data_IF_881379730490
#
_entry.id   IF_881379730490
#
_cell.length_a   1.000
_cell.length_b   1.000
_cell.length_c   1.000
_cell.angle_alpha   90.00
_cell.angle_beta   90.00
_cell.angle_gamma   90.00
#
_symmetry.space_group_name_H-M   'P 1'
#
loop_
_entity.id
_entity.type
_entity.pdbx_description
1 polymer ?
#
# COMPACT_ATOMS: atom_id res chain seq x y z
N UNK A 1 6.16 -22.85 4.71
CA UNK A 1 4.92 -22.61 4.56
C UNK A 1 4.08 -20.92 5.45
N UNK A 2 4.02 -21.37 6.84
CA UNK A 2 3.42 -20.22 7.28
C UNK A 2 3.93 -18.74 7.36
N UNK A 3 5.50 -18.80 7.19
CA UNK A 3 6.56 -17.24 6.97
C UNK A 3 5.37 -16.68 5.39
N UNK A 4 5.71 -17.71 4.41
CA UNK A 4 5.44 -17.50 2.64
C UNK A 4 4.46 -16.78 2.82
N UNK A 5 3.15 -17.38 3.57
CA UNK A 5 1.75 -16.58 3.63
C UNK A 5 1.80 -15.12 4.46
N UNK A 6 2.42 -15.00 5.61
CA UNK A 6 1.94 -13.69 5.96
C UNK A 6 2.80 -12.69 5.28
N UNK A 7 4.18 -13.34 4.62
CA UNK A 7 4.60 -12.74 3.56
C UNK A 7 4.30 -12.16 2.47
N UNK A 8 3.48 -12.67 1.71
CA UNK A 8 2.53 -12.49 0.48
C UNK A 8 1.47 -11.65 0.85
N UNK A 9 0.39 -11.90 2.24
CA UNK A 9 -0.29 -11.00 2.79
C UNK A 9 -0.17 -9.83 3.12
N UNK A 10 1.07 -9.34 3.74
CA UNK A 10 2.08 -8.16 3.61
C UNK A 10 2.11 -7.88 2.47
N UNK A 11 2.35 -8.25 1.24
CA UNK A 11 2.16 -7.37 -0.11
C UNK A 11 1.09 -7.25 -0.64
N UNK A 12 -0.07 -7.90 -0.01
CA UNK A 12 -0.99 -7.76 -0.48
C UNK A 12 -1.84 -6.55 -0.47
N UNK A 13 -1.48 -6.50 1.30
CA UNK A 13 -1.82 -5.06 2.27
C UNK A 13 -1.35 -3.78 2.23
N UNK A 14 0.42 -3.58 1.13
CA UNK A 14 0.98 -2.40 0.91
C UNK A 14 0.52 -1.89 -0.17
N UNK A 15 -0.23 -2.25 -1.29
CA UNK A 15 -0.77 -1.61 -2.24
C UNK A 15 -2.26 -0.87 -1.82
N UNK A 16 -3.27 -0.92 -1.74
CA UNK A 16 -4.45 -0.51 -1.02
C UNK A 16 -3.92 0.95 0.03
N UNK A 17 -3.08 -0.02 0.96
CA UNK A 17 -2.33 1.70 1.98
C UNK A 17 -1.66 2.36 1.92
N UNK A 18 -0.95 2.31 0.64
CA UNK A 18 -0.41 3.40 -0.02
C UNK A 18 -1.11 4.14 -0.68
N UNK A 19 -2.32 3.74 -1.57
CA UNK A 19 -3.00 5.06 -2.31
C UNK A 19 -3.76 5.71 -1.59
N UNK A 20 -4.46 4.68 -0.31
CA UNK A 20 -5.15 5.90 0.84
C UNK A 20 -4.45 6.77 1.43
N UNK A 21 -2.78 6.61 1.33
CA UNK A 21 -1.88 7.50 2.34
C UNK A 21 -1.61 8.44 1.05
N UNK A 22 -1.66 8.12 -0.16
CA UNK A 22 -1.33 9.66 -1.04
C UNK A 22 -2.46 10.12 -1.36
N UNK A 23 -3.52 9.59 -1.27
CA UNK A 23 -4.69 10.30 -1.15
C UNK A 23 -4.84 11.59 -0.53
N UNK A 24 -4.42 11.24 0.61
CA UNK A 24 -4.73 12.22 1.95
C UNK A 24 -3.64 13.29 1.64
N UNK A 25 -2.30 12.75 1.23
CA UNK A 25 -1.38 14.16 1.21
C UNK A 25 -0.86 14.75 0.18
N UNK A 26 -1.27 14.35 -0.63
CA UNK A 26 -1.00 14.81 -2.33
C UNK A 26 -2.05 15.98 -2.92
N UNK A 27 -2.08 17.26 -3.24
CA UNK A 27 -3.43 18.39 -4.04
C UNK A 27 -3.14 17.26 -5.09
N UNK A 28 -4.66 17.37 -5.18
CA UNK A 28 -5.11 16.72 -6.84
C UNK A 28 -4.31 17.02 -8.17
N UNK A 29 -3.74 18.21 -8.06
CA UNK A 29 -2.86 18.30 -9.60
C UNK A 29 -1.55 18.05 -9.71
N UNK A 30 -1.02 17.13 -8.21
CA UNK A 30 0.26 16.62 -8.46
C UNK A 30 0.11 15.21 -8.57
N UNK A 31 -0.80 14.68 -7.91
CA UNK A 31 -1.09 13.00 -8.20
C UNK A 31 -0.79 12.08 -9.27
N UNK A 32 -1.53 12.06 -10.28
CA UNK A 32 -0.57 11.73 -11.44
C UNK A 32 0.73 11.29 -11.31
N UNK A 33 1.62 12.89 -11.40
CA UNK A 33 3.24 12.47 -11.87
C UNK A 33 3.55 11.74 -10.44
N UNK A 34 3.05 11.78 -9.93
CA UNK A 34 3.73 10.88 -8.27
C UNK A 34 3.37 9.52 -8.52
N UNK A 35 2.25 9.24 -8.65
CA UNK A 35 2.07 7.87 -9.39
C UNK A 35 2.58 7.33 -10.29
N UNK A 36 2.57 8.12 -11.39
CA UNK A 36 3.60 7.28 -12.75
C UNK A 36 4.89 7.05 -12.58
N UNK A 37 5.75 7.97 -11.22
CA UNK A 37 7.00 7.89 -10.81
C UNK A 37 7.23 6.36 -9.93
N UNK A 38 5.88 6.41 -9.03
CA UNK A 38 6.11 5.08 -8.42
C UNK A 38 5.64 3.50 -9.04
N UNK A 39 4.91 4.13 -9.78
CA UNK A 39 4.74 2.47 -11.23
C UNK A 39 5.71 2.79 -11.86
N UNK A 40 6.75 3.41 -12.53
CA UNK A 40 8.09 3.54 -13.23
C UNK A 40 9.19 3.06 -12.53
N UNK A 41 9.16 3.79 -10.97
CA UNK A 41 10.55 2.75 -10.45
C UNK A 41 9.90 1.51 -9.80
N UNK A 42 8.59 1.25 -9.45
CA UNK A 42 7.88 -0.38 -9.61
C UNK A 42 8.28 -1.08 -10.72
N UNK A 43 8.19 -0.92 -11.75
CA UNK A 43 8.60 -1.47 -13.30
C UNK A 43 9.69 -1.74 -13.13
N UNK A 44 10.56 -0.83 -13.04
CA UNK A 44 12.19 -0.71 -13.75
C UNK A 44 12.90 -1.88 -12.46
N UNK A 45 12.39 -2.03 -11.29
CA UNK A 45 12.67 -2.18 -9.76
C UNK A 45 12.08 -3.73 -10.12
N UNK A 46 11.08 -4.15 -10.72
CA UNK A 46 10.67 -5.40 -10.66
C UNK A 46 11.27 -6.42 -11.96
N UNK A 47 11.63 -5.32 -13.15
CA UNK A 47 12.08 -6.12 -14.22
C UNK A 47 14.02 -6.41 -13.57
N UNK A 48 14.21 -5.34 -13.07
CA UNK A 48 15.70 -5.49 -12.63
C UNK A 48 16.60 -6.71 -12.00
N UNK A 49 15.20 -6.50 -10.69
CA UNK A 49 15.18 -7.55 -9.52
C UNK A 49 15.08 -9.01 -10.22
N UNK A 50 14.15 -9.43 -11.08
CA UNK A 50 13.39 -10.71 -11.65
C UNK A 50 14.75 -11.07 -12.56
N UNK A 51 15.27 -10.27 -13.21
CA UNK A 51 16.87 -10.93 -14.08
C UNK A 51 18.09 -10.75 -12.98
N UNK A 52 18.23 -9.84 -12.82
CA UNK A 52 19.33 -9.78 -11.46
C UNK A 52 19.01 -11.23 -10.61
N UNK A 53 17.50 -11.84 -9.98
CA UNK A 53 18.24 -12.75 -9.34
C UNK A 53 17.98 -13.79 -9.75
N UNK A 54 17.03 -14.15 -11.33
CA UNK A 54 17.06 -15.39 -12.37
C UNK A 54 18.89 -15.25 -12.62
N UNK A 55 19.47 -14.78 -13.29
CA UNK A 55 20.78 -14.65 -13.49
C UNK A 55 21.48 -15.33 -12.55
N UNK A 56 21.52 -14.22 -10.94
CA UNK A 56 22.23 -15.25 -9.88
C UNK A 56 21.81 -16.83 -9.08
N UNK A 57 21.06 -16.83 -10.07
CA UNK A 57 19.87 -18.25 -9.48
C UNK A 57 20.67 -19.28 -10.40
N UNK A 58 21.00 -18.83 -11.85
CA UNK A 58 21.46 -19.75 -12.74
C UNK A 58 23.17 -19.91 -12.71
N UNK A 59 23.74 -18.80 -12.00
CA UNK A 59 24.98 -18.82 -12.15
C UNK A 59 25.62 -19.37 -11.06
N UNK A 60 25.54 -19.24 -9.86
CA UNK A 60 25.25 -19.70 -8.32
C UNK A 60 24.58 -20.99 -7.89
N UNK A 61 23.24 -20.61 -7.53
CA UNK A 61 22.02 -21.36 -7.03
C UNK A 61 21.28 -20.53 -6.63
N UNK A 62 20.35 -20.98 -6.50
CA UNK A 62 18.55 -21.00 -6.55
C UNK A 62 18.72 -20.24 -4.52
N UNK A 63 19.54 -21.31 -3.75
CA UNK A 63 19.40 -20.77 -2.18
C UNK A 63 20.81 -19.61 -1.81
N UNK A 64 21.36 -19.18 -2.89
CA UNK A 64 22.22 -17.95 -2.78
C UNK A 64 21.25 -16.66 -3.13
N UNK A 65 20.22 -16.87 -4.56
CA UNK A 65 19.25 -15.30 -4.90
C UNK A 65 18.19 -15.51 -3.79
N UNK A 66 17.76 -16.42 -3.14
CA UNK A 66 17.18 -16.45 -1.98
C UNK A 66 17.98 -15.25 -1.05
N UNK A 67 18.73 -15.69 -0.37
CA UNK A 67 19.95 -14.62 0.58
C UNK A 67 19.79 -13.81 -0.09
N UNK A 68 20.70 -13.30 -1.43
CA UNK A 68 20.34 -11.77 -1.71
C UNK A 68 19.07 -10.82 -1.74
N UNK A 69 18.25 -11.43 -2.18
CA UNK A 69 16.51 -11.17 -2.22
C UNK A 69 16.22 -10.63 -0.98
N UNK A 70 16.62 -11.60 -0.14
CA UNK A 70 16.05 -11.37 1.37
C UNK A 70 16.69 -10.39 2.05
N UNK A 71 18.50 -10.16 1.70
CA UNK A 71 19.32 -9.14 1.88
C UNK A 71 18.56 -7.40 1.40
N UNK A 72 18.25 -7.27 0.36
CA UNK A 72 17.80 -6.69 -0.39
C UNK A 72 16.54 -6.23 0.05
N UNK A 73 15.56 -6.68 0.28
CA UNK A 73 14.20 -6.53 1.47
C UNK A 73 14.63 -5.99 2.53
N UNK A 74 15.71 -6.49 3.36
CA UNK A 74 16.24 -6.03 4.26
C UNK A 74 16.81 -5.00 4.73
N UNK A 75 17.84 -4.45 3.65
CA UNK A 75 18.18 -3.37 3.14
C UNK A 75 17.20 -2.32 3.25
N UNK A 76 15.90 -2.17 2.81
CA UNK A 76 14.71 -1.04 2.81
C UNK A 76 14.26 -0.83 4.77
N UNK A 77 14.52 -1.95 5.49
CA UNK A 77 14.11 -2.15 6.97
C UNK A 77 14.89 -0.37 7.34
N UNK A 78 16.40 -0.37 7.15
CA UNK A 78 16.60 1.42 8.20
C UNK A 78 16.01 2.46 7.42
N UNK A 79 15.27 2.28 5.94
CA UNK A 79 14.57 3.54 5.32
C UNK A 79 13.26 3.40 6.23
N UNK A 80 12.35 2.87 6.43
CA UNK A 80 11.17 2.48 7.08
C UNK A 80 11.55 2.49 8.42
N UNK A 81 12.56 2.34 9.14
CA UNK A 81 12.62 2.78 10.43
C UNK A 81 12.71 4.67 10.60
N UNK A 82 13.94 5.09 9.46
CA UNK A 82 13.93 6.43 9.77
C UNK A 82 12.46 7.38 9.40
N UNK A 83 11.44 6.72 8.48
CA UNK A 83 10.12 6.97 8.30
C UNK A 83 9.48 7.21 9.37
N UNK A 84 9.85 5.91 10.14
CA UNK A 84 8.58 5.99 11.45
C UNK A 84 9.12 6.90 12.50
N UNK A 85 10.62 7.37 12.05
CA UNK A 85 10.94 8.38 13.55
C UNK A 85 11.04 9.74 12.88
N UNK A 86 10.21 10.08 11.93
CA UNK A 86 10.05 11.12 12.03
C UNK A 86 8.83 11.95 12.31
N UNK A 87 7.77 10.72 12.50
CA UNK A 87 7.07 10.85 13.83
C UNK A 87 5.40 11.41 13.15
N UNK A 88 4.45 10.84 12.96
CA UNK A 88 2.96 11.10 12.38
C UNK A 88 1.93 9.91 13.61
N UNK A 89 0.91 10.70 13.71
CA UNK A 89 -0.49 10.20 14.39
C UNK A 89 -0.85 8.85 13.47
N UNK A 90 -0.70 8.06 13.46
CA UNK A 90 -1.20 6.70 12.60
C UNK A 90 -2.52 7.23 12.17
N UNK A 91 -2.92 7.18 10.41
CA UNK A 91 -4.05 7.42 10.07
C UNK A 91 -4.54 6.81 10.28
N UNK A 92 -5.86 6.93 11.13
CA UNK A 92 -7.31 6.51 10.97
C UNK A 92 -8.16 6.69 10.02
N UNK A 93 -8.38 5.64 9.21
CA UNK A 93 -9.54 5.49 8.22
C UNK A 93 -10.94 4.50 9.28
N UNK A 94 -11.68 5.52 9.28
CA UNK A 94 -12.93 4.63 9.58
C UNK A 94 -13.87 4.36 8.40
N UNK A 95 -14.65 3.42 8.39
CA UNK A 95 -15.75 2.98 7.53
C UNK A 95 -16.67 3.71 7.81
N UNK A 96 -17.68 4.84 7.63
CA UNK A 96 -18.94 4.63 7.73
C UNK A 96 -19.74 4.21 7.02
N UNK A 97 -20.57 3.83 7.08
CA UNK A 97 -22.06 3.15 6.55
C UNK A 97 -22.74 4.35 5.66
N UNK A 98 -22.34 4.64 4.60
CA UNK A 98 -22.97 4.99 3.31
C UNK A 98 -24.49 5.12 3.81
N UNK A 99 -25.24 5.53 4.30
CA UNK A 99 -26.72 5.11 4.20
C UNK A 99 -27.46 5.47 2.88
N UNK A 100 -26.44 5.41 1.22
CA UNK A 100 -27.18 5.79 0.18
C UNK A 100 -27.09 4.38 -0.44
N UNK A 101 -28.39 3.41 -0.56
CA UNK A 101 -28.75 2.53 -1.18
C UNK A 101 -28.16 3.08 -2.68
N UNK A 102 -26.98 2.11 -2.73
CA UNK A 102 -26.33 2.60 -4.33
C UNK A 102 -27.34 2.12 -5.74
N UNK A 103 -27.63 3.72 -6.20
CA UNK A 103 -28.57 3.73 -7.31
C UNK A 103 -27.99 2.63 -8.54
N UNK A 104 -27.18 2.09 -8.77
CA UNK A 104 -26.61 0.97 -9.43
C UNK A 104 -27.18 -0.16 -9.37
N UNK A 105 -27.76 -1.06 -10.24
CA UNK A 105 -28.33 -2.32 -10.27
C UNK A 105 -27.07 -3.36 -10.37
N UNK A 106 -26.05 -3.34 -9.81
CA UNK A 106 -25.35 -4.52 -9.78
C UNK A 106 -24.54 -5.00 -9.09
N UNK A 107 -25.81 -5.53 -7.86
CA UNK A 107 -25.53 -6.51 -7.04
C UNK A 107 -24.14 -6.57 -6.41
N UNK A 108 -23.74 -5.01 -6.13
CA UNK A 108 -22.47 -4.83 -5.28
C UNK A 108 -22.45 -5.60 -3.52
N UNK A 109 -21.69 -5.78 -3.11
CA UNK A 109 -21.67 -6.45 -1.63
C UNK A 109 -21.60 -5.53 -1.20
N UNK A 110 -22.11 -5.54 0.39
CA UNK A 110 -22.40 -4.52 1.48
C UNK A 110 -21.95 -3.69 1.67
N UNK A 111 -20.23 -4.21 1.45
CA UNK A 111 -18.86 -3.67 1.85
C UNK A 111 -18.76 -2.33 0.66
N UNK A 112 -19.63 -2.28 -0.45
CA UNK A 112 -19.61 -1.13 -1.24
C UNK A 112 -20.58 0.24 -0.46
N UNK A 113 -21.27 0.02 0.08
CA UNK A 113 -21.46 1.06 0.70
C UNK A 113 -20.70 1.36 2.10
N UNK A 114 -20.05 1.12 1.91
CA UNK A 114 -18.77 1.98 3.38
C UNK A 114 -18.02 3.00 2.56
N UNK A 115 -18.49 3.69 2.97
CA UNK A 115 -17.09 5.53 2.39
C UNK A 115 -16.33 4.88 3.48
N UNK A 116 -14.84 4.84 2.94
CA UNK A 116 -14.11 5.25 3.95
C UNK A 116 -13.41 6.44 4.00
N UNK A 117 -13.90 7.08 4.73
CA UNK A 117 -13.33 8.56 5.36
C UNK A 117 -12.21 8.62 6.57
N UNK A 118 -11.61 9.59 6.38
CA UNK A 118 -10.66 10.25 7.88
C UNK A 118 -11.33 10.00 9.28
N UNK A 119 -11.14 9.81 9.95
CA UNK A 119 -11.81 10.17 11.61
C UNK A 119 -11.68 11.08 12.07
N UNK A 120 -11.59 11.84 11.64
CA UNK A 120 -11.12 13.38 11.93
C UNK A 120 -12.02 14.54 10.90
N UNK A 121 -12.30 13.88 9.70
CA UNK A 121 -13.73 14.58 8.67
C UNK A 121 -14.98 13.86 9.25
N UNK A 122 -15.22 12.48 9.85
CA UNK A 122 -16.26 11.66 10.36
C UNK A 122 -16.78 13.02 12.02
N UNK A 123 -15.29 12.88 12.65
CA UNK A 123 -15.86 13.62 13.81
C UNK A 123 -16.30 15.46 13.61
N UNK A 124 -15.97 15.81 12.67
CA UNK A 124 -16.33 17.02 12.32
C UNK A 124 -17.82 17.14 11.64
N UNK A 125 -17.80 16.42 10.44
CA UNK A 125 -19.64 16.16 10.26
C UNK A 125 -20.31 15.44 11.16
N UNK A 126 -19.70 14.53 12.22
CA UNK A 126 -21.01 14.63 13.53
C UNK A 126 -21.12 15.41 14.18
N UNK A 127 -19.99 16.20 14.28
CA UNK A 127 -20.48 17.46 15.36
C UNK A 127 -21.45 18.40 14.57
N UNK A 128 -21.37 18.32 13.21
CA UNK A 128 -22.32 19.86 12.69
C UNK A 128 -23.71 19.10 12.53
N UNK A 129 -23.82 17.80 13.01
CA UNK A 129 -25.22 17.41 12.58
C UNK A 129 -25.88 17.13 14.15
N UNK A 130 -25.50 17.53 15.20
CA UNK A 130 -25.51 17.68 16.74
C UNK A 130 -26.31 19.30 17.09
#
# INVERSE_FOLDING_TARGET
>A
LPALLVFTAGLGVTSPVRQAYLHQLVPAERRATVVSFDSMVSGVGGVGAQVGLGALGEARSVGSAFVVGGLATAGALPLFAAVRRIGGRPDRIAGSKGGVESSCPQGLPTVATVDAIAVEELASSTAARA
#
